data_IF_007842022609
#
_entry.id   IF_007842022609
#
_cell.length_a   1.000
_cell.length_b   1.000
_cell.length_c   1.000
_cell.angle_alpha   90.00
_cell.angle_beta   90.00
_cell.angle_gamma   90.00
#
_symmetry.space_group_name_H-M   'P 1'
#
loop_
_entity.id
_entity.type
_entity.pdbx_description
1 polymer ?
#
# COMPACT_ATOMS: atom_id res chain seq x y z
N UNK A 1 5.08 -18.60 -2.06
CA UNK A 1 5.18 -17.32 -2.05
C UNK A 1 5.80 -17.00 -0.52
N UNK A 2 6.34 -16.18 -0.41
CA UNK A 2 6.80 -15.78 0.88
C UNK A 2 5.83 -14.61 1.66
N UNK A 3 5.53 -14.93 2.87
CA UNK A 3 4.31 -13.79 3.62
C UNK A 3 5.38 -13.21 4.65
N UNK A 4 5.42 -11.77 4.19
CA UNK A 4 6.18 -10.89 5.11
C UNK A 4 5.48 -10.00 6.34
N UNK A 5 5.63 -10.00 7.82
CA UNK A 5 5.18 -9.15 8.89
C UNK A 5 6.24 -7.71 9.16
N UNK A 6 5.47 -6.39 9.05
CA UNK A 6 6.88 -5.71 8.65
C UNK A 6 5.60 -5.58 10.64
N UNK A 7 6.75 -5.19 11.64
CA UNK A 7 6.72 -5.03 12.61
C UNK A 7 7.62 -3.90 13.17
N UNK A 8 7.49 -3.45 14.48
CA UNK A 8 8.28 -2.71 15.25
C UNK A 8 9.21 -3.43 16.26
N UNK A 9 10.01 -2.99 16.51
CA UNK A 9 10.97 -3.99 17.66
C UNK A 9 10.07 -3.98 19.36
N UNK A 10 10.03 -2.49 19.36
CA UNK A 10 8.77 -2.46 21.10
C UNK A 10 7.74 -2.61 20.47
N UNK A 11 6.84 -3.64 19.58
CA UNK A 11 5.54 -3.70 19.61
C UNK A 11 5.42 -5.48 19.61
N UNK A 12 6.07 -5.81 20.57
CA UNK A 12 6.12 -7.28 20.84
C UNK A 12 4.96 -7.84 21.10
N UNK A 13 3.84 -7.19 21.74
CA UNK A 13 2.47 -7.48 21.62
C UNK A 13 1.55 -7.83 20.57
N UNK A 14 1.68 -6.76 19.54
CA UNK A 14 1.44 -7.06 18.04
C UNK A 14 1.83 -7.61 17.33
N UNK A 15 3.51 -8.26 17.24
CA UNK A 15 3.87 -9.50 16.49
C UNK A 15 3.33 -10.96 17.33
N UNK A 16 2.69 -10.95 18.52
CA UNK A 16 2.32 -12.11 19.22
C UNK A 16 1.13 -12.17 18.74
N UNK A 17 -0.03 -11.32 19.04
CA UNK A 17 -1.08 -10.94 18.36
C UNK A 17 -1.10 -11.88 17.08
N UNK A 18 -0.34 -11.16 15.62
CA UNK A 18 -0.23 -11.69 14.21
C UNK A 18 0.27 -13.28 14.01
N UNK A 19 1.12 -13.25 14.80
CA UNK A 19 2.03 -15.05 15.20
C UNK A 19 0.66 -16.01 15.58
N UNK A 20 0.08 -15.52 16.66
CA UNK A 20 -0.92 -16.29 16.68
C UNK A 20 -2.38 -16.75 15.97
N UNK A 21 -2.54 -15.22 15.36
CA UNK A 21 -3.35 -15.11 14.24
C UNK A 21 -3.38 -16.21 13.03
N UNK A 22 -1.92 -15.77 12.71
CA UNK A 22 -1.47 -16.27 11.38
C UNK A 22 -1.66 -17.87 11.55
N UNK A 23 -0.95 -18.26 13.08
CA UNK A 23 -1.04 -19.83 13.20
C UNK A 23 -2.32 -20.65 13.05
N UNK A 24 -3.46 -19.62 13.81
CA UNK A 24 -4.63 -20.04 13.55
C UNK A 24 -5.12 -20.49 12.03
N UNK A 25 -5.08 -20.06 11.38
CA UNK A 25 -5.58 -19.79 9.75
C UNK A 25 -4.72 -20.63 9.50
N UNK A 26 -3.33 -20.76 9.39
CA UNK A 26 -2.69 -22.18 8.71
C UNK A 26 -1.94 -20.73 7.86
N UNK A 27 -1.35 -19.31 8.53
CA UNK A 27 -0.55 -18.82 7.49
C UNK A 27 0.81 -18.63 8.56
N UNK A 28 1.96 -18.74 7.75
CA UNK A 28 3.47 -18.02 8.85
C UNK A 28 3.87 -16.82 8.19
N UNK A 29 4.48 -16.05 8.93
CA UNK A 29 5.35 -14.72 8.20
C UNK A 29 6.63 -15.29 8.42
N UNK A 30 6.98 -14.55 7.83
CA UNK A 30 8.75 -14.08 8.08
C UNK A 30 8.73 -12.45 8.68
N UNK A 31 9.28 -12.32 9.55
CA UNK A 31 9.36 -10.65 10.29
C UNK A 31 10.20 -10.12 9.70
N UNK A 32 10.12 -8.81 9.19
CA UNK A 32 10.84 -8.23 9.15
C UNK A 32 10.76 -6.77 10.22
N UNK A 33 12.08 -6.55 10.53
CA UNK A 33 12.36 -5.17 11.79
C UNK A 33 11.93 -4.27 11.06
N UNK A 34 10.58 -3.17 11.55
CA UNK A 34 10.23 -2.28 10.81
C UNK A 34 11.35 -0.80 11.30
N UNK A 35 11.69 0.01 10.64
CA UNK A 35 12.19 1.20 10.97
C UNK A 35 11.36 2.56 12.04
N UNK A 36 12.05 2.16 13.11
CA UNK A 36 11.62 3.05 14.27
C UNK A 36 11.64 4.42 14.25
N UNK A 37 10.83 5.35 13.97
CA UNK A 37 10.78 6.76 13.87
C UNK A 37 11.45 7.05 15.05
N UNK A 38 10.65 6.67 16.13
CA UNK A 38 11.38 7.18 17.51
C UNK A 38 12.71 6.97 17.77
N UNK A 39 13.28 5.92 17.18
CA UNK A 39 14.97 5.51 17.94
C UNK A 39 15.92 5.66 16.17
N UNK A 40 15.42 6.28 14.80
CA UNK A 40 15.83 6.85 14.23
C UNK A 40 16.39 7.79 14.23
N UNK A 41 17.72 8.42 14.29
CA UNK A 41 18.02 9.94 14.20
C UNK A 41 17.88 10.87 13.29
N UNK A 42 17.22 11.69 13.73
CA UNK A 42 16.56 12.69 12.66
C UNK A 42 17.22 13.00 11.13
N UNK A 43 17.77 12.88 11.30
CA UNK A 43 19.02 12.99 10.23
C UNK A 43 18.96 11.66 9.02
N UNK A 44 18.90 10.58 9.39
CA UNK A 44 18.72 10.04 8.34
C UNK A 44 17.44 9.70 7.94
N UNK A 45 16.59 10.30 8.78
CA UNK A 45 15.41 10.34 7.83
C UNK A 45 15.13 11.31 7.17
N UNK A 46 15.38 12.50 7.37
CA UNK A 46 15.96 13.81 6.98
C UNK A 46 16.47 13.42 5.16
N UNK A 47 17.81 12.81 5.60
CA UNK A 47 18.39 12.27 4.11
C UNK A 47 17.49 11.66 3.51
N UNK A 48 16.23 10.29 3.68
CA UNK A 48 15.92 9.67 3.06
C UNK A 48 14.86 10.64 2.14
N UNK A 49 14.29 11.88 2.72
CA UNK A 49 13.48 12.80 1.94
C UNK A 49 14.23 13.52 0.80
N UNK A 50 12.97 13.54 -0.31
CA UNK A 50 13.67 14.32 -1.76
C UNK A 50 13.55 15.68 -1.13
N UNK A 51 14.79 16.77 -1.52
CA UNK A 51 15.05 17.74 -1.59
C UNK A 51 14.42 18.94 -2.65
N UNK A 52 13.02 17.53 -3.23
CA UNK A 52 12.37 18.66 -4.10
C UNK A 52 11.25 19.61 -3.72
N UNK A 53 11.74 20.88 -4.26
CA UNK A 53 10.84 22.23 -4.03
C UNK A 53 9.24 21.33 -4.73
N UNK A 54 8.39 21.56 -3.58
CA UNK A 54 6.91 21.74 -3.27
C UNK A 54 6.90 19.88 -3.91
N UNK A 55 7.38 18.60 -2.73
CA UNK A 55 7.46 17.79 -2.40
C UNK A 55 6.06 17.52 -1.11
N UNK A 56 5.88 16.29 -1.11
CA UNK A 56 4.76 16.43 0.09
C UNK A 56 5.72 16.13 1.51
N UNK A 57 5.82 17.28 2.54
CA UNK A 57 6.24 16.76 4.10
C UNK A 57 5.91 15.57 4.70
N UNK A 58 6.47 14.70 4.17
CA UNK A 58 6.33 13.16 4.66
C UNK A 58 6.91 13.51 6.49
N UNK A 59 6.26 13.38 7.20
CA UNK A 59 6.16 13.03 8.85
C UNK A 59 7.63 11.80 8.86
N UNK A 60 7.85 12.04 10.35
CA UNK A 60 9.24 11.28 9.96
C UNK A 60 8.88 9.36 10.25
N UNK A 61 7.41 9.21 11.08
CA UNK A 61 6.31 7.93 11.00
C UNK A 61 6.76 7.68 9.19
N UNK A 62 6.18 8.23 8.86
CA UNK A 62 6.11 7.97 7.40
C UNK A 62 7.22 7.96 6.00
N UNK A 63 8.00 8.29 6.94
CA UNK A 63 9.14 8.12 6.09
C UNK A 63 10.09 6.63 6.73
N UNK A 64 9.38 6.45 7.93
CA UNK A 64 9.77 4.93 8.62
C UNK A 64 9.49 4.10 8.07
N UNK A 65 7.80 4.17 8.35
CA UNK A 65 7.08 3.45 7.11
C UNK A 65 7.49 2.86 5.44
N UNK A 66 8.04 3.93 5.22
CA UNK A 66 8.07 3.64 3.78
C UNK A 66 9.36 3.07 3.58
N UNK A 67 10.49 3.01 4.75
CA UNK A 67 11.98 2.34 5.06
C UNK A 67 11.54 1.23 5.52
N UNK A 68 10.80 0.89 5.91
CA UNK A 68 9.94 -0.64 6.65
C UNK A 68 9.76 -1.48 5.02
N UNK A 69 8.89 -1.04 4.27
CA UNK A 69 8.96 -1.38 3.17
C UNK A 69 9.92 -1.82 1.84
N UNK A 70 10.95 -0.93 2.34
CA UNK A 70 11.75 -1.08 1.25
C UNK A 70 12.95 -2.20 1.94
N UNK A 71 12.62 -2.64 3.02
CA UNK A 71 13.43 -3.51 3.51
C UNK A 71 12.56 -4.88 2.94
N UNK A 72 11.52 -4.98 2.90
CA UNK A 72 10.55 -6.34 2.85
C UNK A 72 10.99 -6.50 1.16
N UNK A 73 10.61 -5.20 0.57
CA UNK A 73 10.90 -5.59 -0.88
C UNK A 73 12.59 -5.81 -1.37
N UNK A 74 13.69 -5.48 -0.53
CA UNK A 74 14.92 -5.70 -0.81
C UNK A 74 14.78 -7.41 -0.63
N UNK A 75 14.43 -7.86 0.52
CA UNK A 75 14.81 -9.55 1.42
C UNK A 75 14.01 -10.24 -0.20
N UNK A 76 12.54 -9.59 -0.19
CA UNK A 76 11.95 -10.63 -1.34
C UNK A 76 13.02 -10.57 -2.30
N UNK A 77 13.63 -9.79 -2.92
CA UNK A 77 14.25 -9.83 -4.30
C UNK A 77 15.44 -10.70 -3.58
N UNK A 78 16.24 -10.65 -2.40
CA UNK A 78 17.08 -12.01 -2.04
C UNK A 78 16.92 -13.42 -2.15
N UNK A 79 15.03 -13.48 -2.42
CA UNK A 79 14.64 -14.88 -2.34
C UNK A 79 14.78 -15.08 -3.66
N UNK A 80 14.14 -16.44 -4.46
CA UNK A 80 13.87 -17.29 -5.28
C UNK A 80 12.32 -17.27 -5.79
N UNK A 81 11.17 -16.69 -5.00
CA UNK A 81 9.70 -16.84 -4.97
C UNK A 81 9.61 -15.90 -5.97
N UNK A 82 8.39 -15.90 -6.89
CA UNK A 82 7.86 -15.15 -7.67
C UNK A 82 6.78 -13.90 -7.51
N UNK A 83 6.44 -14.45 -6.32
CA UNK A 83 5.78 -13.05 -5.32
C UNK A 83 5.89 -13.13 -3.79
N UNK A 84 5.64 -11.67 -3.39
CA UNK A 84 5.37 -11.87 -1.93
C UNK A 84 4.16 -10.91 -1.47
N UNK A 85 3.76 -11.54 -0.10
CA UNK A 85 2.89 -10.82 0.35
C UNK A 85 3.11 -9.76 1.41
N UNK A 86 2.76 -8.51 1.77
CA UNK A 86 3.64 -7.97 2.94
C UNK A 86 2.02 -7.53 3.75
N UNK A 87 2.40 -7.40 4.87
CA UNK A 87 1.30 -7.25 6.01
C UNK A 87 1.96 -6.33 7.09
N UNK A 88 0.85 -5.70 7.33
CA UNK A 88 1.67 -4.71 8.73
C UNK A 88 0.93 -5.69 9.92
N UNK A 89 1.37 -4.93 10.89
CA UNK A 89 0.89 -5.69 12.34
C UNK A 89 -0.40 -5.58 13.20
N UNK A 90 -0.99 -4.43 12.29
CA UNK A 90 -2.15 -3.79 13.45
C UNK A 90 -3.27 -4.22 12.49
N UNK A 91 -3.30 -5.47 11.41
CA UNK A 91 -4.26 -5.71 10.35
C UNK A 91 -5.33 -7.03 11.44
N UNK A 92 -6.13 -7.29 10.59
CA UNK A 92 -6.90 -8.71 10.83
C UNK A 92 -7.00 -8.99 9.03
N UNK A 93 -6.88 -10.81 9.78
CA UNK A 93 -6.64 -11.47 7.95
C UNK A 93 -7.55 -12.64 8.23
N UNK A 94 -8.70 -12.30 7.42
CA UNK A 94 -9.26 -13.41 6.76
C UNK A 94 -9.06 -14.92 6.55
N UNK A 95 -9.28 -15.55 7.45
CA UNK A 95 -8.99 -17.40 7.19
C UNK A 95 -9.06 -17.88 5.97
N UNK A 96 -9.89 -17.35 4.88
CA UNK A 96 -9.46 -17.93 3.38
C UNK A 96 -7.82 -16.84 2.75
N UNK A 97 -7.74 -16.14 3.53
CA UNK A 97 -5.99 -15.96 2.72
C UNK A 97 -5.45 -16.60 3.05
N UNK A 98 -5.10 -17.49 4.23
CA UNK A 98 -3.72 -18.84 4.48
C UNK A 98 -3.96 -19.79 2.91
N UNK A 99 -5.46 -20.17 2.53
CA UNK A 99 -5.44 -21.21 0.71
C UNK A 99 -5.09 -20.18 -0.19
N UNK A 100 -5.32 -19.05 -0.03
CA UNK A 100 -5.13 -17.92 -0.93
C UNK A 100 -3.53 -17.77 -1.50
N UNK A 101 -2.94 -17.57 -0.12
CA UNK A 101 -1.28 -17.33 0.09
C UNK A 101 -0.56 -18.38 -0.19
N UNK A 102 -1.09 -19.82 -0.60
CA UNK A 102 -0.58 -21.19 -0.62
C UNK A 102 0.32 -21.19 -1.74
N UNK A 103 -0.96 -20.62 -3.16
CA UNK A 103 -0.84 -20.88 -4.40
C UNK A 103 -0.87 -19.27 -5.37
N UNK A 104 -0.45 -19.04 -5.95
CA UNK A 104 -0.67 -18.57 -7.20
C UNK A 104 -0.73 -18.39 -8.55
N UNK A 105 -1.55 -19.36 -8.72
CA UNK A 105 -1.80 -19.64 -10.34
C UNK A 105 -3.25 -18.70 -10.78
N UNK A 106 -3.98 -18.22 -9.26
CA UNK A 106 -5.10 -17.45 -9.25
C UNK A 106 -4.55 -15.82 -9.94
N UNK A 107 -3.30 -15.14 -9.33
CA UNK A 107 -2.86 -13.70 -9.72
C UNK A 107 -2.48 -14.24 -11.26
N UNK A 108 -3.60 -12.94 -11.88
CA UNK A 108 -3.69 -12.60 -13.37
C UNK A 108 -1.90 -12.97 -13.84
N UNK A 109 -1.56 -12.75 -14.76
CA UNK A 109 0.19 -12.94 -14.92
C UNK A 109 0.41 -11.69 -15.15
N UNK A 110 -0.79 -10.78 -15.65
CA UNK A 110 0.14 -9.23 -15.63
C UNK A 110 -0.34 -8.40 -14.63
N UNK A 111 -0.55 -8.97 -13.54
CA UNK A 111 -0.82 -8.48 -11.86
C UNK A 111 0.62 -8.57 -11.59
N UNK A 112 0.91 -6.76 -11.29
CA UNK A 112 2.42 -6.74 -10.73
C UNK A 112 1.75 -6.54 -9.09
N UNK A 113 0.30 -6.16 -9.02
CA UNK A 113 0.11 -5.95 -7.44
C UNK A 113 -1.79 -6.44 -7.12
N UNK A 114 -1.70 -6.93 -6.49
CA UNK A 114 -3.01 -7.66 -5.91
C UNK A 114 -3.14 -6.75 -4.29
N UNK A 115 -3.92 -6.03 -4.60
CA UNK A 115 -4.38 -5.50 -2.75
C UNK A 115 -5.43 -6.47 -2.21
N UNK A 116 -4.77 -6.85 -0.96
CA UNK A 116 -5.53 -7.72 0.32
C UNK A 116 -6.81 -7.04 0.94
N UNK A 117 -6.35 -5.49 1.13
CA UNK A 117 -6.79 -4.88 2.34
C UNK A 117 -8.13 -3.95 1.71
N UNK A 118 -8.99 -3.84 2.69
CA UNK A 118 -10.12 -2.39 2.04
C UNK A 118 -9.63 -1.35 3.43
N UNK A 119 -9.55 -0.57 3.05
CA UNK A 119 -9.66 0.80 3.71
C UNK A 119 -11.03 1.47 3.83
N UNK A 120 -11.97 0.91 3.63
CA UNK A 120 -13.38 0.85 3.27
C UNK A 120 -13.74 2.23 2.80
N UNK A 121 -12.84 2.70 1.73
CA UNK A 121 -13.13 4.01 0.81
C UNK A 121 -13.90 3.71 -0.46
N UNK A 122 -14.35 3.71 -1.23
CA UNK A 122 -14.94 4.01 -2.43
C UNK A 122 -14.09 3.99 -3.48
N UNK A 123 -13.05 2.97 -4.18
CA UNK A 123 -12.48 3.15 -5.08
C UNK A 123 -13.10 2.65 -6.99
N UNK A 124 -12.38 3.15 -7.76
CA UNK A 124 -12.98 2.67 -9.26
C UNK A 124 -12.16 1.24 -9.46
N UNK A 125 -13.24 0.22 -9.62
CA UNK A 125 -12.42 -0.91 -10.10
C UNK A 125 -13.63 -1.24 -11.23
N UNK A 126 -12.98 -2.28 -12.13
CA UNK A 126 -13.14 -2.87 -13.12
C UNK A 126 -14.92 -4.20 -12.71
N UNK A 127 -15.31 -4.93 -13.63
CA UNK A 127 -16.13 -5.91 -13.52
C UNK A 127 -14.71 -6.91 -13.08
N UNK A 128 -15.54 -8.25 -12.59
CA UNK A 128 -14.33 -9.51 -11.91
C UNK A 128 -13.95 -9.80 -13.17
N UNK A 129 -12.98 -10.05 -13.63
CA UNK A 129 -11.92 -10.26 -14.47
C UNK A 129 -11.36 -11.97 -14.21
N UNK A 130 -11.36 -12.21 -12.79
CA UNK A 130 -11.58 -13.41 -12.55
C UNK A 130 -11.70 -14.00 -11.26
N UNK A 131 -12.10 -15.32 -10.67
CA UNK A 131 -12.76 -15.09 -9.54
C UNK A 131 -11.62 -16.50 -8.72
N UNK A 132 -11.60 -16.46 -7.87
CA UNK A 132 -10.56 -17.39 -6.82
C UNK A 132 -11.23 -17.71 -5.49
N UNK A 133 -11.60 -18.65 -5.07
CA UNK A 133 -12.58 -19.43 -3.77
C UNK A 133 -13.73 -18.05 -3.41
N UNK A 134 -14.26 -17.98 -4.39
CA UNK A 134 -15.84 -17.04 -4.43
C UNK A 134 -14.93 -15.68 -4.82
N UNK A 135 -14.10 -15.41 -4.51
CA UNK A 135 -13.68 -14.00 -4.09
C UNK A 135 -13.45 -13.51 -5.88
N UNK A 136 -13.56 -12.42 -6.03
CA UNK A 136 -13.92 -11.49 -7.15
C UNK A 136 -12.16 -10.77 -7.23
N UNK A 137 -11.20 -11.07 -8.49
CA UNK A 137 -10.71 -9.72 -8.82
C UNK A 137 -11.16 -8.90 -9.68
N UNK A 138 -10.26 -7.88 -9.06
CA UNK A 138 -11.05 -6.65 -10.63
C UNK A 138 -9.64 -5.91 -10.50
N UNK A 139 -9.53 -5.21 -11.80
CA UNK A 139 -8.71 -4.26 -12.09
C UNK A 139 -9.17 -2.89 -11.34
N UNK A 140 -8.12 -2.18 -10.33
CA UNK A 140 -7.96 -0.99 -9.83
C UNK A 140 -7.31 0.15 -10.91
N UNK A 141 -8.52 1.25 -10.67
CA UNK A 141 -8.33 2.35 -11.77
C UNK A 141 -8.17 3.85 -10.77
N UNK A 142 -8.45 3.17 -9.52
CA UNK A 142 -7.91 4.84 -8.42
C UNK A 142 -7.03 4.56 -7.73
N UNK A 143 -7.18 5.45 -7.09
CA UNK A 143 -5.99 5.71 -5.66
C UNK A 143 -6.58 4.65 -4.45
N UNK A 144 -5.85 3.75 -3.98
CA UNK A 144 -6.14 3.29 -2.77
C UNK A 144 -5.22 3.27 -1.28
N UNK A 145 -5.98 4.21 -0.22
CA UNK A 145 -5.15 4.23 0.48
C UNK A 145 -4.80 2.94 1.43
N UNK A 146 -3.44 2.68 2.22
CA UNK A 146 -3.64 1.86 3.05
C UNK A 146 -2.45 0.95 2.25
N UNK A 147 -1.58 0.37 3.17
CA UNK A 147 -0.44 -0.33 2.52
C UNK A 147 -0.41 -1.83 3.50
N UNK A 148 -1.54 -1.61 4.25
CA UNK A 148 -1.28 -2.54 5.13
C UNK A 148 -1.62 -4.33 5.09
N UNK A 149 -1.71 -4.79 3.57
CA UNK A 149 -1.80 -6.04 3.01
C UNK A 149 -1.98 -5.79 1.40
N UNK A 150 -1.15 -6.42 0.64
CA UNK A 150 -0.61 -6.60 -0.65
C UNK A 150 0.39 -7.91 -1.24
N UNK A 151 -0.04 -8.30 -2.36
CA UNK A 151 0.96 -8.97 -2.81
C UNK A 151 1.79 -8.34 -4.16
N UNK A 152 3.17 -8.79 -4.11
CA UNK A 152 3.43 -8.07 -5.31
C UNK A 152 4.34 -9.04 -6.19
N UNK A 153 4.56 -8.69 -7.19
CA UNK A 153 5.77 -9.67 -7.89
C UNK A 153 6.94 -8.99 -8.25
N UNK A 154 8.23 -9.61 -8.74
CA UNK A 154 9.26 -9.22 -8.66
C UNK A 154 9.98 -7.78 -9.12
N UNK A 155 9.12 -8.02 -10.51
CA UNK A 155 9.02 -6.66 -11.22
C UNK A 155 8.66 -5.14 -10.29
N UNK A 156 7.61 -5.48 -9.65
CA UNK A 156 6.79 -4.24 -8.75
C UNK A 156 7.88 -3.99 -7.51
N UNK A 157 8.07 -5.06 -6.61
CA UNK A 157 9.76 -4.60 -5.92
C UNK A 157 10.84 -3.97 -6.27
N UNK A 158 11.38 -4.16 -7.52
CA UNK A 158 12.11 -3.45 -8.15
C UNK A 158 11.84 -2.19 -8.50
N UNK A 159 11.09 -1.95 -9.28
CA UNK A 159 10.36 -0.94 -9.54
C UNK A 159 9.85 0.35 -7.99
N UNK A 160 9.46 -0.03 -7.12
CA UNK A 160 8.82 -0.02 -5.58
C UNK A 160 10.29 0.90 -5.18
N UNK A 161 11.27 0.10 -5.26
CA UNK A 161 12.38 0.11 -4.64
C UNK A 161 13.74 1.15 -5.52
N UNK A 162 13.06 1.50 -6.60
CA UNK A 162 13.91 2.34 -7.35
C UNK A 162 13.16 3.87 -7.35
N UNK A 163 12.24 3.63 -7.42
CA UNK A 163 11.20 4.96 -7.30
C UNK A 163 11.31 5.85 -5.83
N UNK A 164 11.47 4.93 -5.29
CA UNK A 164 11.67 5.33 -3.41
C UNK A 164 12.57 5.59 -2.85
N UNK A 165 13.90 5.71 -3.71
CA UNK A 165 15.18 5.92 -3.04
C UNK A 165 15.28 7.42 -2.49
N UNK A 166 14.24 8.50 -3.27
CA UNK A 166 14.27 9.37 -2.48
C UNK A 166 12.64 9.72 -1.92
N UNK A 167 12.40 10.19 -0.92
CA UNK A 167 10.70 10.06 -0.44
C UNK A 167 10.20 11.31 -1.00
N UNK A 168 8.64 11.46 -1.72
CA UNK A 168 8.57 12.82 -2.18
C UNK A 168 6.64 12.57 -1.68
N UNK A 169 6.49 11.40 -1.49
CA UNK A 169 5.10 10.84 -1.06
C UNK A 169 4.99 9.73 -0.11
N UNK A 170 3.81 9.42 0.69
CA UNK A 170 3.72 8.08 1.77
C UNK A 170 4.13 6.74 0.98
N UNK A 171 3.78 5.87 1.61
CA UNK A 171 4.11 4.03 1.09
C UNK A 171 2.83 4.10 0.38
N UNK A 172 1.59 4.05 0.95
CA UNK A 172 0.51 3.79 0.19
C UNK A 172 0.45 4.77 -1.64
N UNK A 173 0.78 5.67 -1.59
CA UNK A 173 0.77 6.48 -2.80
C UNK A 173 1.94 5.88 -3.51
N UNK A 174 3.65 5.77 -3.21
CA UNK A 174 4.40 4.49 -4.05
C UNK A 174 3.23 3.96 -4.54
N UNK A 175 3.26 2.56 -3.50
CA UNK A 175 2.62 1.31 -4.14
C UNK A 175 1.22 1.74 -5.03
N UNK A 176 0.02 2.74 -4.83
CA UNK A 176 -1.21 2.98 -5.25
C UNK A 176 -1.56 3.79 -5.90
N UNK A 177 -0.40 4.92 -5.95
CA UNK A 177 -0.74 5.98 -6.98
C UNK A 177 0.10 6.02 -8.21
N UNK A 178 1.09 5.85 -8.06
CA UNK A 178 2.17 5.57 -9.20
C UNK A 178 1.32 4.90 -10.57
N UNK A 179 0.30 4.30 -10.60
CA UNK A 179 -0.40 3.11 -11.37
C UNK A 179 -1.02 3.55 -12.92
N UNK A 180 -1.55 4.84 -12.24
CA UNK A 180 -2.97 5.28 -13.17
C UNK A 180 -2.25 6.24 -14.80
N UNK A 181 -1.29 6.84 -13.89
CA UNK A 181 -0.56 8.19 -14.49
C UNK A 181 0.50 8.28 -15.15
N UNK A 182 1.80 7.23 -14.37
CA UNK A 182 3.05 7.23 -15.00
C UNK A 182 3.31 5.88 -15.55
N UNK A 183 4.14 5.86 -16.78
CA UNK A 183 4.26 4.78 -16.82
C UNK A 183 5.90 4.69 -16.08
N UNK A 184 6.62 3.42 -15.97
CA UNK A 184 5.64 1.97 -16.13
C UNK A 184 4.69 2.07 -15.38
N UNK A 185 3.93 0.90 -15.92
CA UNK A 185 2.45 1.07 -15.32
C UNK A 185 2.53 -0.52 -14.09
N UNK A 186 1.88 -0.22 -12.86
CA UNK A 186 1.69 -0.96 -11.70
C UNK A 186 0.34 -1.75 -12.15
N UNK A 187 0.31 -2.58 -12.63
CA UNK A 187 -1.10 -3.25 -12.77
C UNK A 187 -1.25 -3.53 -11.69
N UNK A 188 -2.47 -2.99 -10.77
CA UNK A 188 -3.30 -3.51 -9.93
C UNK A 188 -4.38 -3.91 -10.01
N UNK A 189 -4.71 -5.52 -9.24
CA UNK A 189 -5.96 -5.87 -9.21
C UNK A 189 -6.30 -5.62 -7.09
N UNK A 190 -7.34 -5.44 -7.06
CA UNK A 190 -8.30 -5.83 -6.05
C UNK A 190 -9.08 -7.02 -5.72
N UNK A 191 -8.88 -7.52 -5.24
CA UNK A 191 -9.25 -8.66 -3.77
C UNK A 191 -10.98 -7.64 -3.36
N UNK A 192 -11.88 -8.48 -3.95
CA UNK A 192 -13.29 -8.38 -3.67
C UNK A 192 -13.88 -9.64 -3.19
N UNK A 193 -14.82 -10.02 -1.88
CA UNK A 193 -14.13 -8.81 -0.46
C UNK A 193 -12.82 -8.79 -0.71
N UNK A 194 -12.56 -7.86 0.37
CA UNK A 194 -11.01 -7.92 0.89
C UNK A 194 -10.58 -9.00 2.01
N UNK A 195 -9.66 -9.41 2.09
CA UNK A 195 -9.11 -10.03 3.27
C UNK A 195 -8.29 -9.69 4.22
N UNK A 196 -8.25 -8.71 3.91
CA UNK A 196 -7.50 -7.90 4.82
C UNK A 196 -8.05 -6.13 5.61
N UNK A 197 -7.60 -5.91 6.50
CA UNK A 197 -8.42 -4.44 7.16
C UNK A 197 -7.67 -4.63 8.54
N UNK A 198 -7.40 -3.16 8.31
CA UNK A 198 -6.84 -2.54 9.58
C UNK A 198 -7.41 -2.82 10.63
N UNK A 199 -7.39 -2.97 12.00
CA UNK A 199 -7.78 -3.37 13.10
C UNK A 199 -8.56 -2.09 13.67
N UNK A 200 -8.12 -0.48 13.61
CA UNK A 200 -8.80 0.61 14.04
C UNK A 200 -10.00 0.97 13.07
N UNK A 201 -9.95 0.34 12.11
CA UNK A 201 -11.24 0.43 10.77
C UNK A 201 -12.08 -0.56 10.81
N UNK A 202 -11.86 -1.74 11.68
CA UNK A 202 -12.54 -2.92 12.07
C UNK A 202 -13.33 -2.95 13.33
N UNK A 203 -12.62 -2.92 14.38
CA UNK A 203 -13.27 -1.89 15.55
C UNK A 203 -13.14 -0.88 15.87
N UNK A 204 -13.89 0.41 14.97
CA UNK A 204 -13.99 1.86 14.95
C UNK A 204 -14.12 2.32 16.22
N UNK A 205 -14.49 1.53 17.28
CA UNK A 205 -15.13 2.33 18.84
C UNK A 205 -14.20 1.27 19.81
N UNK A 206 -14.21 0.11 19.49
CA UNK A 206 -12.89 -1.16 20.72
C UNK A 206 -11.68 -1.31 20.11
N UNK A 207 -11.25 -1.13 19.37
CA UNK A 207 -9.74 -1.32 18.99
C UNK A 207 -8.86 -1.24 20.46
N UNK A 208 -8.14 -1.97 20.69
CA UNK A 208 -7.72 -1.49 21.96
C UNK A 208 -6.69 -0.12 21.37
N UNK A 209 -5.77 0.52 22.61
CA UNK A 209 -4.99 1.33 22.38
C UNK A 209 -3.82 1.06 21.98
N UNK A 210 -3.44 -0.23 22.24
CA UNK A 210 -1.94 -0.77 21.20
C UNK A 210 -1.81 -1.01 20.08
N UNK A 211 -3.36 -1.04 19.72
CA UNK A 211 -3.41 -1.68 18.03
C UNK A 211 -3.84 -0.11 17.45
N UNK A 212 -3.78 0.86 17.68
CA UNK A 212 -3.49 2.54 16.96
C UNK A 212 -2.14 2.74 16.42
N UNK A 213 -2.69 2.66 15.04
CA UNK A 213 -1.37 3.31 13.81
C UNK A 213 -0.60 3.78 14.50
N UNK A 214 0.58 3.53 14.34
CA UNK A 214 1.95 4.29 14.62
C UNK A 214 2.22 5.34 13.99
N UNK A 215 1.68 5.06 12.51
CA UNK A 215 2.10 6.54 11.78
C UNK A 215 0.29 7.66 12.14
N UNK A 216 0.63 9.07 12.49
CA UNK A 216 -0.02 9.91 12.84
C UNK A 216 -0.96 10.16 11.03
N UNK A 217 -2.34 10.26 11.06
CA UNK A 217 -2.66 10.77 10.15
C UNK A 217 -2.41 12.58 9.91
N UNK A 218 -1.47 12.50 8.71
CA UNK A 218 -1.14 14.13 8.99
C UNK A 218 -1.37 14.90 8.75
N UNK A 219 -1.73 16.45 8.66
CA UNK A 219 -2.60 17.23 7.67
C UNK A 219 -1.45 17.17 6.62
N UNK A 220 -1.12 17.59 5.59
CA UNK A 220 -0.56 17.15 3.70
C UNK A 220 -0.01 19.08 4.27
N UNK A 221 1.37 19.19 4.51
CA UNK A 221 2.47 20.15 4.69
C UNK A 221 2.88 20.01 3.38
N UNK A 222 2.83 21.56 2.60
CA UNK A 222 3.39 21.45 1.33
C UNK A 222 4.27 22.68 1.42
N UNK A 223 5.92 22.22 0.72
CA UNK A 223 6.61 23.18 1.37
C UNK A 223 6.44 24.38 0.03
N UNK A 224 5.98 25.42 0.40
CA UNK A 224 5.78 26.50 -0.45
C UNK A 224 6.62 26.85 -1.61
N UNK A 225 6.72 26.90 -3.07
CA UNK A 225 7.76 27.15 -4.14
C UNK A 225 7.40 28.24 -3.88
N UNK A 226 8.70 28.83 -4.13
CA UNK A 226 9.33 30.46 -3.88
C UNK A 226 9.88 30.26 -5.41
N UNK A 227 9.39 32.21 -5.46
CA UNK A 227 10.28 32.84 -6.94
C UNK A 227 9.66 32.04 -8.63
N UNK A 228 10.27 31.96 -9.02
CA UNK A 228 10.36 31.40 -11.13
C UNK A 228 9.68 29.87 -10.61
N UNK A 229 10.14 29.03 -9.30
CA UNK A 229 8.94 27.44 -9.59
C UNK A 229 7.70 27.87 -9.09
N UNK A 230 7.27 28.88 -8.63
CA UNK A 230 5.85 29.34 -7.96
C UNK A 230 5.22 29.53 -9.51
N UNK A 231 5.65 30.11 -10.16
CA UNK A 231 5.04 30.94 -11.37
C UNK A 231 5.25 29.69 -12.87
N UNK A 232 6.09 29.09 -13.11
CA UNK A 232 6.12 27.72 -13.97
C UNK A 232 5.06 26.60 -13.21
N UNK A 233 4.39 26.34 -11.92
CA UNK A 233 3.50 25.68 -11.18
C UNK A 233 2.44 26.26 -11.76
N UNK A 234 2.01 27.40 -12.14
CA UNK A 234 0.75 28.56 -11.97
C UNK A 234 0.89 28.12 -13.25
N UNK A 235 1.59 28.31 -14.20
CA UNK A 235 1.41 28.26 -15.98
C UNK A 235 0.71 26.83 -16.24
N UNK A 236 1.83 25.66 -15.85
CA UNK A 236 1.57 24.66 -15.99
C UNK A 236 -0.01 23.86 -15.14
N UNK A 237 -0.38 24.78 -14.00
CA UNK A 237 -1.49 24.24 -13.33
C UNK A 237 -2.55 23.93 -13.95
N UNK A 238 -3.14 24.76 -15.50
CA UNK A 238 -4.52 24.41 -16.14
C UNK A 238 -4.50 23.48 -16.79
N UNK A 239 -2.66 23.19 -17.49
CA UNK A 239 -2.65 22.24 -17.99
C UNK A 239 -2.77 20.55 -17.78
N UNK A 240 -1.77 20.64 -16.29
CA UNK A 240 -1.99 19.67 -15.09
C UNK A 240 -3.87 19.13 -15.22
N UNK A 241 -4.63 20.56 -14.67
CA UNK A 241 -5.74 20.13 -14.38
C UNK A 241 -6.64 20.01 -15.70
N UNK A 242 -6.90 20.40 -16.59
CA UNK A 242 -7.29 19.68 -17.86
C UNK A 242 -6.54 18.38 -17.92
N UNK A 243 -5.14 18.19 -18.28
CA UNK A 243 -4.78 16.65 -17.93
C UNK A 243 -5.52 15.37 -17.21
N UNK A 244 -5.84 16.00 -16.12
CA UNK A 244 -6.86 15.50 -15.27
C UNK A 244 -7.84 14.93 -15.49
N UNK A 245 -8.69 15.87 -15.79
CA UNK A 245 -9.73 15.47 -17.01
C UNK A 245 -10.37 14.86 -17.76
N UNK A 246 -9.09 15.05 -19.24
CA UNK A 246 -9.05 14.15 -19.73
C UNK A 246 -8.59 12.24 -19.25
N UNK A 247 -7.67 12.13 -18.29
CA UNK A 247 -7.30 11.24 -17.91
C UNK A 247 -8.54 11.24 -16.39
N UNK A 248 -9.77 11.16 -16.28
CA UNK A 248 -10.07 11.67 -15.26
C UNK A 248 -10.94 10.12 -14.89
N UNK A 249 -11.82 10.11 -13.99
CA UNK A 249 -12.59 8.99 -14.24
C UNK A 249 -13.45 8.26 -15.27
N UNK A 250 -14.30 9.19 -16.01
CA UNK A 250 -14.84 9.21 -16.95
C UNK A 250 -14.51 8.64 -18.15
N UNK A 251 -13.17 7.80 -18.85
CA UNK A 251 -12.53 7.31 -19.63
C UNK A 251 -12.86 5.67 -18.62
N UNK A 252 -12.11 5.79 -17.64
CA UNK A 252 -12.92 4.41 -16.78
C UNK A 252 -14.10 3.70 -16.94
N UNK A 253 -14.61 5.08 -16.56
CA UNK A 253 -16.65 4.46 -16.47
C UNK A 253 -16.81 4.01 -18.19
N UNK A 254 -16.30 4.67 -19.10
CA UNK A 254 -16.52 4.47 -20.72
C UNK A 254 -15.90 2.79 -21.12
N UNK A 255 -14.80 2.61 -20.38
CA UNK A 255 -14.25 1.38 -19.71
C UNK A 255 -15.41 0.32 -19.20
N UNK A 256 -16.61 0.50 -18.74
CA UNK A 256 -17.04 0.09 -17.65
C UNK A 256 -16.44 -0.09 -15.94
N UNK A 257 -15.74 0.38 -15.86
CA UNK A 257 -15.09 0.76 -14.47
C UNK A 257 -16.53 1.14 -13.63
N UNK A 258 -16.65 0.88 -12.46
CA UNK A 258 -17.65 1.48 -11.33
C UNK A 258 -17.10 1.74 -10.47
N UNK A 259 -17.63 2.74 -9.05
CA UNK A 259 -17.46 2.98 -8.26
C UNK A 259 -17.52 1.80 -7.55
N UNK A 260 -16.88 1.45 -5.89
CA UNK A 260 -17.03 0.68 -5.70
C UNK A 260 -16.56 0.44 -4.01
N UNK A 261 -17.55 0.34 -2.82
CA UNK A 261 -17.01 -0.20 -1.78
C UNK A 261 -16.36 -1.18 -1.46
N UNK A 262 -14.98 -1.89 -1.45
CA UNK A 262 -14.61 -3.07 -1.17
C UNK A 262 -15.24 -3.05 0.41
N UNK A 263 -16.06 -4.29 0.40
CA UNK A 263 -16.27 -5.05 1.91
C UNK A 263 -14.85 -6.36 2.45
N UNK A 264 -14.55 -6.04 3.84
CA UNK A 264 -13.65 -6.68 4.35
C UNK A 264 -14.71 -8.50 4.46
N UNK A 265 -14.12 -9.62 3.95
CA UNK A 265 -15.11 -11.06 3.94
C UNK A 265 -15.03 -11.42 5.62
N UNK A 266 -14.11 -11.13 6.53
CA UNK A 266 -14.37 -11.78 8.02
C UNK A 266 -15.26 -9.89 8.75
N UNK A 267 -16.62 -9.82 8.21
CA UNK A 267 -17.17 -9.20 9.15
C UNK A 267 -18.78 -9.14 8.46
#
# INVERSE_FOLDING_TARGET
>A
MICYLINLDRHAERRARMEAHGRAIGLTFERVAAVDAAETPGGVLAAARSATPGAYHLSDPEVACTLSHRIAWRRFLDTSEPYAAIFEDDVTIAPVAAHLLARTGWIPADARLVKLETFRHRVIVSSAVTRVDGLALRRLASLHFGTAGYILDRAAAALLLAVSERLTVSTDNIVFQLAPFRKPRLVTYQLDPAVVVQMGRFMRDTAPAYLASSVPRGTPRFEKRKGLGKLAREIARPVEQLARFAVGPLPAYALGYRPKRVPFLGG
#
